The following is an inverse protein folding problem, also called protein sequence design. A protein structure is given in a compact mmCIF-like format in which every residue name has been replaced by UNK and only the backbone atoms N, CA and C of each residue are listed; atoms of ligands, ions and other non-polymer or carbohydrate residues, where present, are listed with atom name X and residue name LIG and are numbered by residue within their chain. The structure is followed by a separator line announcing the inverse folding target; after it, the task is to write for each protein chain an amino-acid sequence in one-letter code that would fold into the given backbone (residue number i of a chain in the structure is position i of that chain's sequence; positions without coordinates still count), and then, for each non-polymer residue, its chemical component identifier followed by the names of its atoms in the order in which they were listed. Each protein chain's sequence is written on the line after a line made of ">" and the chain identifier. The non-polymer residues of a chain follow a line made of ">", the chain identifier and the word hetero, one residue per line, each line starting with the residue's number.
data_IF_085698869915
#
_entry.id   IF_085698869915
#
_cell.length_a   1.000
_cell.length_b   1.000
_cell.length_c   1.000
_cell.angle_alpha   90.00
_cell.angle_beta   90.00
_cell.angle_gamma   90.00
#
_symmetry.space_group_name_H-M   'P 1'
#
loop_
_entity.id
_entity.type
_entity.pdbx_description
1 polymer ?
#
# COMPACT_ATOMS: atom_id res chain seq x y z
N UNK A 1 -12.67 -26.03 -29.11
CA UNK A 1 -12.51 -25.30 -27.77
C UNK A 1 -13.24 -24.04 -27.41
N UNK A 2 -14.25 -24.96 -26.54
CA UNK A 2 -15.57 -23.77 -26.09
C UNK A 2 -14.80 -22.63 -25.16
N UNK A 3 -15.34 -21.66 -25.12
CA UNK A 3 -15.25 -20.74 -24.13
C UNK A 3 -14.33 -21.03 -22.90
N UNK A 4 -13.27 -20.04 -23.01
CA UNK A 4 -12.31 -20.61 -21.27
C UNK A 4 -13.07 -20.03 -20.73
N UNK A 5 -13.67 -20.49 -19.59
CA UNK A 5 -14.31 -19.51 -18.68
C UNK A 5 -13.14 -19.37 -18.07
N UNK A 6 -13.62 -17.49 -18.08
CA UNK A 6 -12.55 -16.47 -17.83
C UNK A 6 -12.47 -16.46 -16.11
N UNK A 7 -12.37 -17.36 -15.62
CA UNK A 7 -12.41 -17.67 -13.87
C UNK A 7 -11.05 -16.59 -13.25
N UNK A 8 -11.77 -16.02 -12.84
CA UNK A 8 -11.12 -13.93 -12.34
C UNK A 8 -10.26 -14.65 -10.94
N UNK A 9 -8.90 -15.39 -11.29
CA UNK A 9 -8.10 -16.03 -10.50
C UNK A 9 -7.59 -15.03 -9.90
N UNK A 10 -7.58 -14.28 -11.46
CA UNK A 10 -5.84 -13.10 -10.82
C UNK A 10 -4.34 -13.90 -11.40
N UNK A 11 -3.15 -12.89 -11.46
CA UNK A 11 -2.22 -13.49 -11.67
C UNK A 11 -1.04 -11.83 -11.41
N UNK A 12 0.30 -12.21 -10.84
CA UNK A 12 1.32 -11.65 -10.81
C UNK A 12 2.44 -12.24 -11.70
N UNK A 13 3.10 -11.24 -12.27
CA UNK A 13 4.32 -11.42 -12.91
C UNK A 13 5.74 -11.05 -12.38
N UNK A 14 6.58 -11.36 -12.65
CA UNK A 14 8.12 -11.41 -11.82
C UNK A 14 8.61 -10.53 -13.80
N UNK A 15 8.81 -9.02 -13.48
CA UNK A 15 10.07 -8.72 -14.30
C UNK A 15 11.51 -8.36 -14.08
N UNK A 16 12.41 -8.86 -14.97
CA UNK A 16 13.78 -8.03 -14.82
C UNK A 16 14.27 -7.29 -15.92
N UNK A 17 14.66 -6.06 -15.31
CA UNK A 17 15.22 -5.46 -16.51
C UNK A 17 16.47 -6.23 -16.69
N UNK A 18 16.51 -6.10 -18.60
CA UNK A 18 17.21 -6.97 -19.29
C UNK A 18 18.14 -5.60 -20.35
N UNK A 19 17.89 -4.43 -20.39
CA UNK A 19 18.31 -3.45 -20.64
C UNK A 19 18.26 -2.31 -20.31
N UNK A 20 17.91 -0.86 -20.74
CA UNK A 20 17.62 0.64 -20.24
C UNK A 20 16.35 0.30 -21.50
N UNK A 21 14.91 0.38 -21.20
CA UNK A 21 13.53 0.37 -21.96
C UNK A 21 13.40 -1.05 -22.07
N UNK A 22 14.10 -1.96 -21.34
CA UNK A 22 13.67 -3.07 -22.16
C UNK A 22 13.27 -4.34 -20.07
N UNK A 23 12.39 -4.79 -20.33
CA UNK A 23 11.94 -5.51 -19.05
C UNK A 23 11.19 -7.11 -19.64
N UNK A 24 11.84 -8.10 -19.15
CA UNK A 24 11.73 -9.17 -19.59
C UNK A 24 10.71 -10.12 -18.02
N UNK A 25 9.91 -10.90 -18.35
CA UNK A 25 9.17 -11.43 -17.36
C UNK A 25 10.77 -12.97 -16.93
N UNK A 26 11.25 -12.64 -15.95
CA UNK A 26 11.71 -14.15 -15.00
C UNK A 26 10.68 -15.58 -15.54
N UNK A 27 10.86 -16.18 -16.43
CA UNK A 27 10.14 -17.33 -16.70
C UNK A 27 10.25 -18.64 -15.56
N UNK A 28 9.39 -18.29 -14.92
CA UNK A 28 9.36 -19.71 -14.05
C UNK A 28 7.71 -20.25 -14.19
N UNK A 29 7.82 -21.39 -14.43
CA UNK A 29 6.54 -22.08 -14.79
C UNK A 29 5.66 -21.81 -16.56
N UNK A 30 4.59 -21.87 -16.34
CA UNK A 30 3.95 -21.13 -17.43
C UNK A 30 4.19 -19.87 -17.91
N UNK A 31 5.42 -19.11 -18.46
CA UNK A 31 6.03 -18.21 -18.59
C UNK A 31 6.35 -16.99 -17.31
N UNK A 32 6.33 -17.25 -16.29
CA UNK A 32 6.89 -16.43 -15.19
C UNK A 32 5.70 -16.28 -14.43
N UNK A 33 4.48 -16.74 -14.76
CA UNK A 33 2.88 -16.24 -13.66
C UNK A 33 2.70 -17.22 -12.47
N UNK A 34 2.88 -16.44 -11.47
CA UNK A 34 2.49 -16.65 -10.38
C UNK A 34 0.75 -16.57 -10.35
N UNK A 35 0.04 -17.68 -10.17
CA UNK A 35 -1.72 -17.52 -9.95
C UNK A 35 -1.99 -18.11 -8.50
N UNK A 36 -2.91 -17.51 -8.32
CA UNK A 36 -3.73 -17.81 -7.05
C UNK A 36 -4.03 -19.11 -7.42
N UNK A 37 -4.80 -19.77 -6.08
CA UNK A 37 -5.12 -21.54 -5.45
C UNK A 37 -6.71 -21.73 -5.80
N UNK A 38 -7.22 -20.71 -6.23
CA UNK A 38 -8.55 -20.89 -6.39
C UNK A 38 -9.34 -19.58 -7.25
N UNK A 39 -10.65 -19.81 -7.48
CA UNK A 39 -11.31 -19.22 -8.36
C UNK A 39 -12.04 -17.46 -7.88
N UNK A 40 -11.82 -16.46 -8.82
CA UNK A 40 -12.17 -15.18 -8.44
C UNK A 40 -11.57 -14.59 -7.62
N UNK A 41 -10.71 -15.13 -6.70
CA UNK A 41 -9.99 -14.43 -5.77
C UNK A 41 -8.92 -13.01 -5.58
N UNK A 42 -9.02 -12.96 -7.20
CA UNK A 42 -7.90 -11.39 -7.32
C UNK A 42 -6.81 -11.26 -6.82
N UNK A 43 -6.11 -12.51 -7.11
CA UNK A 43 -4.54 -12.51 -6.20
C UNK A 43 -4.25 -12.11 -7.66
N UNK A 44 -3.14 -10.98 -7.13
CA UNK A 44 -2.07 -9.74 -7.60
C UNK A 44 -2.84 -8.68 -7.71
N UNK A 45 -4.45 -8.41 -6.92
CA UNK A 45 -4.65 -6.87 -7.05
C UNK A 45 -4.17 -6.22 -6.31
N UNK A 46 -2.95 -6.40 -5.52
CA UNK A 46 -1.69 -5.53 -4.62
C UNK A 46 -0.44 -6.66 -4.91
N UNK A 47 0.42 -5.95 -4.67
CA UNK A 47 1.92 -6.32 -5.15
C UNK A 47 2.76 -5.25 -4.44
N UNK A 48 4.04 -6.14 -3.34
CA UNK A 48 4.87 -5.35 -3.19
C UNK A 48 6.22 -5.82 -2.93
N UNK A 49 7.19 -5.77 -3.09
CA UNK A 49 8.58 -6.10 -3.57
C UNK A 49 9.58 -5.36 -3.19
N UNK A 50 10.68 -6.33 -2.06
CA UNK A 50 11.91 -6.30 -1.71
C UNK A 50 12.80 -6.51 -2.62
N UNK A 51 14.07 -6.40 -1.62
CA UNK A 51 15.14 -6.90 -2.61
C UNK A 51 15.25 -8.93 -1.92
N UNK A 52 14.70 -9.20 -0.91
CA UNK A 52 14.57 -10.85 -0.83
C UNK A 52 13.11 -11.38 -0.62
N UNK A 53 12.38 -10.32 -0.50
CA UNK A 53 10.80 -10.70 -0.08
C UNK A 53 10.14 -10.23 -1.43
N UNK A 54 8.83 -10.19 -1.74
CA UNK A 54 7.67 -10.06 -2.02
C UNK A 54 6.29 -10.65 -1.35
N UNK A 55 5.61 -10.02 -1.60
CA UNK A 55 3.67 -9.88 -0.69
C UNK A 55 2.90 -9.73 -1.92
N UNK A 56 2.09 -10.77 -2.40
CA UNK A 56 0.99 -10.73 -3.28
C UNK A 56 -0.56 -10.98 -2.45
N UNK A 57 -1.36 -9.74 -2.57
CA UNK A 57 -3.06 -9.94 -2.18
C UNK A 57 -3.88 -10.92 -2.94
N UNK A 58 -5.13 -11.29 -2.59
CA UNK A 58 -6.09 -11.99 -2.74
C UNK A 58 -7.48 -11.43 -2.15
N UNK A 59 -7.91 -10.10 -1.99
CA UNK A 59 -8.81 -10.07 -1.09
C UNK A 59 -10.03 -10.79 -1.39
N UNK A 60 -10.44 -11.28 -2.64
CA UNK A 60 -11.66 -12.09 -2.86
C UNK A 60 -11.36 -13.17 -2.34
N UNK A 61 -10.48 -14.03 -1.85
CA UNK A 61 -10.10 -15.62 -1.52
C UNK A 61 -11.10 -15.51 -0.26
N UNK A 62 -11.97 -16.83 -0.81
CA UNK A 62 -13.24 -17.43 0.06
C UNK A 62 -12.48 -18.71 0.33
N UNK A 63 -11.21 -18.83 0.28
CA UNK A 63 -10.90 -20.54 1.02
C UNK A 63 -11.54 -21.00 2.33
N UNK A 64 -11.06 -20.26 3.02
CA UNK A 64 -11.28 -20.10 4.69
C UNK A 64 -12.58 -19.10 4.80
N UNK A 65 -14.06 -19.28 4.64
CA UNK A 65 -15.27 -18.48 4.50
C UNK A 65 -15.34 -17.00 3.28
N UNK A 66 -16.10 -16.83 3.27
CA UNK A 66 -16.90 -15.50 2.47
C UNK A 66 -16.07 -14.31 1.91
N UNK A 67 -15.01 -14.81 1.38
CA UNK A 67 -14.22 -13.44 0.89
C UNK A 67 -13.40 -12.83 2.10
N UNK A 68 -13.01 -13.15 3.04
CA UNK A 68 -11.70 -13.35 3.89
C UNK A 68 -10.30 -12.95 3.66
N UNK A 69 -10.66 -12.93 2.02
CA UNK A 69 -9.18 -12.50 1.64
C UNK A 69 -7.79 -13.22 1.99
N UNK A 70 -6.93 -13.36 1.14
CA UNK A 70 -5.35 -13.81 1.48
C UNK A 70 -4.45 -13.11 1.11
N UNK A 71 -3.52 -13.43 1.53
CA UNK A 71 -1.71 -13.23 1.36
C UNK A 71 -0.81 -14.12 0.52
N UNK A 72 -0.29 -13.95 -0.37
CA UNK A 72 0.77 -14.96 -0.50
C UNK A 72 2.28 -13.99 -0.02
N UNK A 73 3.34 -14.98 0.51
CA UNK A 73 4.55 -14.27 0.76
C UNK A 73 5.49 -15.43 -0.46
N UNK A 74 6.42 -14.51 -1.15
CA UNK A 74 7.33 -14.53 -2.15
C UNK A 74 8.86 -14.42 -1.71
N UNK A 75 10.24 -15.62 -1.92
CA UNK A 75 11.74 -15.02 -1.41
C UNK A 75 12.08 -15.37 -2.99
N UNK A 76 13.41 -14.83 -3.24
CA UNK A 76 13.93 -14.84 -3.98
C UNK A 76 15.63 -15.87 -3.63
N UNK A 77 15.12 -17.00 -4.18
CA UNK A 77 16.62 -17.84 -3.63
C UNK A 77 17.35 -17.98 -4.91
N UNK A 78 18.70 -18.14 -5.39
CA UNK A 78 18.97 -18.11 -6.00
C UNK A 78 18.67 -17.81 -7.31
N UNK A 79 18.51 -16.23 -7.47
CA UNK A 79 17.84 -15.64 -8.69
C UNK A 79 16.43 -15.75 -9.09
N UNK A 80 15.74 -16.71 -8.43
CA UNK A 80 14.77 -17.22 -8.52
C UNK A 80 13.75 -16.71 -7.44
N UNK A 81 12.86 -16.10 -8.19
CA UNK A 81 11.09 -15.72 -6.80
C UNK A 81 10.40 -17.18 -6.88
N UNK A 82 10.52 -17.82 -5.79
CA UNK A 82 9.44 -18.56 -5.02
C UNK A 82 8.41 -18.57 -4.21
N UNK A 83 7.71 -19.15 -4.73
CA UNK A 83 6.24 -18.98 -3.78
C UNK A 83 6.81 -19.59 -2.35
N UNK A 84 6.62 -19.13 -1.42
CA UNK A 84 6.80 -19.52 0.64
C UNK A 84 5.98 -20.80 0.29
N UNK A 85 6.23 -21.50 1.05
CA UNK A 85 4.82 -22.59 1.30
C UNK A 85 3.94 -22.54 2.44
N UNK A 86 2.83 -22.88 2.67
CA UNK A 86 1.82 -22.21 3.55
C UNK A 86 2.43 -23.49 5.17
N UNK A 87 3.13 -23.83 4.99
CA UNK A 87 3.32 -24.64 6.39
C UNK A 87 4.74 -23.39 6.85
N UNK A 88 5.66 -23.21 5.68
CA UNK A 88 6.63 -22.52 6.52
C UNK A 88 5.99 -20.65 6.17
N UNK A 89 4.86 -20.64 6.68
CA UNK A 89 4.05 -19.42 6.77
C UNK A 89 4.34 -18.51 5.26
N UNK A 90 3.63 -18.89 4.30
CA UNK A 90 3.67 -18.25 3.38
C UNK A 90 2.44 -17.97 2.56
N UNK A 91 1.74 -18.43 3.35
CA UNK A 91 -0.02 -17.39 3.14
C UNK A 91 -0.86 -17.97 4.29
N UNK A 92 -1.71 -16.59 4.86
CA UNK A 92 -2.52 -15.91 5.32
C UNK A 92 -3.93 -16.06 4.77
N UNK A 93 -4.85 -15.61 5.89
CA UNK A 93 -6.28 -15.28 5.60
C UNK A 93 -6.55 -14.59 6.45
N UNK A 94 -7.79 -13.41 6.49
CA UNK A 94 -8.29 -13.09 7.11
C UNK A 94 -9.59 -14.26 7.83
N UNK A 95 -9.70 -13.42 9.39
CA UNK A 95 -10.34 -13.90 10.31
C UNK A 95 -11.48 -14.33 10.23
N UNK A 96 -12.23 -13.03 9.41
CA UNK A 96 -13.70 -12.74 9.22
C UNK A 96 -13.89 -12.89 8.49
N UNK A 97 -15.47 -13.02 7.90
CA UNK A 97 -16.04 -12.66 6.79
C UNK A 97 -16.25 -11.39 5.81
N UNK A 98 -15.90 -11.03 4.68
CA UNK A 98 -15.36 -10.09 3.68
C UNK A 98 -14.49 -8.68 4.76
N UNK A 99 -13.31 -9.45 5.15
CA UNK A 99 -12.21 -8.93 6.27
C UNK A 99 -11.32 -8.61 5.10
N UNK A 100 -11.41 -8.85 3.68
CA UNK A 100 -10.76 -8.33 2.74
C UNK A 100 -9.21 -8.12 2.63
N UNK A 101 -8.51 -9.55 3.35
CA UNK A 101 -6.86 -9.57 3.52
C UNK A 101 -6.26 -9.09 2.58
N UNK A 102 -5.63 -8.69 2.78
CA UNK A 102 -4.28 -8.46 1.15
C UNK A 102 -5.17 -7.44 0.21
N UNK A 103 -5.91 -6.40 0.46
CA UNK A 103 -6.75 -5.16 0.09
C UNK A 103 -5.43 -4.36 -0.44
N UNK A 104 -4.94 -4.00 0.72
CA UNK A 104 -3.29 -2.85 0.03
C UNK A 104 -2.02 -4.36 1.39
N UNK A 105 -0.95 -4.16 0.29
CA UNK A 105 0.31 -4.87 0.90
C UNK A 105 1.61 -3.79 0.83
N UNK A 106 2.31 -3.99 1.77
CA UNK A 106 3.65 -3.60 1.54
C UNK A 106 4.79 -4.16 2.52
N UNK A 107 5.68 -4.24 1.69
CA UNK A 107 6.82 -4.85 2.04
C UNK A 107 8.29 -4.16 2.47
N UNK A 108 9.45 -4.07 3.55
CA UNK A 108 10.74 -3.91 3.27
C UNK A 108 11.11 -4.48 4.22
N UNK A 109 12.15 -4.98 3.46
CA UNK A 109 13.19 -6.01 4.06
C UNK A 109 12.41 -7.09 4.89
N UNK A 110 12.49 -7.30 6.40
CA UNK A 110 11.88 -8.64 6.82
C UNK A 110 10.64 -8.03 7.33
N UNK A 111 10.08 -6.95 7.03
CA UNK A 111 8.70 -6.46 7.73
C UNK A 111 7.91 -6.16 6.69
N UNK A 112 6.34 -6.91 6.91
CA UNK A 112 5.46 -6.53 6.25
C UNK A 112 4.03 -5.90 7.05
N UNK A 113 3.21 -4.88 5.96
CA UNK A 113 1.83 -4.29 6.66
C UNK A 113 0.98 -4.89 5.60
N UNK A 114 0.12 -5.05 6.24
CA UNK A 114 -1.23 -5.87 5.16
C UNK A 114 -2.48 -5.28 5.61
N UNK A 115 -3.48 -4.18 4.38
CA UNK A 115 -4.66 -3.72 4.60
C UNK A 115 -5.81 -4.56 4.31
N UNK A 116 -6.47 -4.97 5.72
CA UNK A 116 -8.26 -5.40 5.44
C UNK A 116 -8.84 -4.51 5.70
N UNK A 117 -9.69 -3.81 4.61
CA UNK A 117 -10.82 -2.64 5.07
C UNK A 117 -12.09 -3.07 5.62
N UNK A 118 -12.16 -4.32 5.48
CA UNK A 118 -13.17 -5.50 6.20
C UNK A 118 -14.62 -4.93 5.94
N UNK A 119 -14.94 -4.89 4.34
CA UNK A 119 -16.32 -4.48 3.70
C UNK A 119 -17.50 -4.90 4.64
N UNK A 120 -17.10 -5.99 5.32
CA UNK A 120 -18.81 -6.16 6.31
C UNK A 120 -19.15 -5.85 7.47
N UNK A 121 -17.97 -5.55 8.52
CA UNK A 121 -18.35 -4.28 9.39
C UNK A 121 -18.14 -3.00 9.15
N UNK A 122 -17.26 -2.83 8.52
CA UNK A 122 -17.30 -1.35 8.14
C UNK A 122 -16.26 -0.94 8.90
N UNK A 123 -15.23 -1.56 9.70
CA UNK A 123 -14.13 -1.38 10.75
C UNK A 123 -12.86 -1.79 10.03
N UNK A 124 -11.64 -1.39 9.24
CA UNK A 124 -10.94 -1.85 8.88
C UNK A 124 -9.98 -2.51 9.72
N UNK A 125 -8.56 -3.06 9.15
CA UNK A 125 -7.71 -3.52 10.23
C UNK A 125 -6.27 -2.77 8.79
N UNK A 126 -4.99 -3.50 9.76
CA UNK A 126 -3.80 -3.66 9.42
C UNK A 126 -3.50 -4.83 10.40
N UNK A 127 -2.38 -5.31 9.80
CA UNK A 127 -1.59 -6.77 10.09
C UNK A 127 -0.27 -6.38 9.71
N UNK A 128 0.96 -6.52 10.79
CA UNK A 128 2.36 -6.42 10.83
C UNK A 128 2.49 -7.50 10.75
N UNK A 129 3.27 -8.21 9.86
CA UNK A 129 4.20 -9.80 9.74
C UNK A 129 5.65 -9.09 9.96
N UNK A 130 6.42 -10.18 10.36
CA UNK A 130 7.80 -10.59 10.39
C UNK A 130 8.47 -11.71 9.39
N UNK A 131 9.14 -11.69 9.05
CA UNK A 131 10.49 -12.54 8.46
C UNK A 131 11.38 -12.58 10.00
N UNK A 132 10.84 -14.06 10.60
CA UNK A 132 11.97 -14.45 11.75
C UNK A 132 12.18 -16.17 11.63
N UNK A 133 12.93 -16.98 11.87
CA UNK A 133 13.16 -17.77 12.46
C UNK A 133 12.58 -19.16 10.43
N UNK A 134 13.21 -18.67 9.73
CA UNK A 134 12.56 -18.57 8.36
C UNK A 134 11.07 -19.19 8.14
N UNK A 135 10.27 -18.23 8.64
CA UNK A 135 8.67 -18.21 8.68
C UNK A 135 8.14 -16.47 8.84
N UNK A 136 7.40 -16.42 7.82
CA UNK A 136 6.85 -15.09 7.76
C UNK A 136 5.82 -15.31 9.15
N UNK A 137 5.39 -14.22 9.87
CA UNK A 137 4.84 -14.23 11.30
C UNK A 137 4.05 -12.93 11.43
N UNK A 138 2.21 -13.29 11.51
CA UNK A 138 1.99 -11.92 12.08
C UNK A 138 2.10 -11.98 13.52
N UNK A 139 2.75 -10.65 13.98
CA UNK A 139 2.91 -10.28 14.99
C UNK A 139 2.13 -9.39 15.70
N UNK A 140 1.30 -8.37 15.19
CA UNK A 140 0.80 -7.37 15.71
C UNK A 140 -0.18 -7.37 14.55
N UNK A 141 -1.55 -7.10 15.59
CA UNK A 141 -3.07 -6.47 13.90
C UNK A 141 -3.34 -4.82 14.74
N UNK A 142 -3.74 -4.22 14.37
CA UNK A 142 -4.20 -2.93 14.38
C UNK A 142 -5.47 -2.71 13.62
N UNK A 143 -6.54 -2.33 14.60
CA UNK A 143 -8.35 -1.67 14.32
C UNK A 143 -8.05 -0.04 15.02
N UNK A 144 -8.58 0.51 14.59
CA UNK A 144 -8.55 1.90 15.35
C UNK A 144 -9.99 1.65 15.88
N UNK A 145 -9.86 2.30 17.34
CA UNK A 145 -11.01 3.05 18.12
C UNK A 145 -11.94 3.53 17.27
N UNK A 146 -12.05 4.52 16.73
CA UNK A 146 -12.99 5.34 16.18
C UNK A 146 -14.23 4.96 16.22
N UNK A 147 -15.38 4.92 16.47
CA UNK A 147 -16.52 4.30 16.32
C UNK A 147 -17.65 4.84 14.84
N UNK A 148 -16.40 5.51 14.01
CA UNK A 148 -17.25 5.88 12.69
C UNK A 148 -17.35 4.58 11.90
N UNK A 149 -18.87 4.35 11.68
CA UNK A 149 -19.04 3.05 10.97
C UNK A 149 -18.60 3.80 9.62
N UNK A 150 -17.98 3.00 8.49
CA UNK A 150 -17.99 3.17 7.53
C UNK A 150 -16.28 3.84 7.42
N UNK A 151 -15.13 3.51 8.41
CA UNK A 151 -14.24 3.41 7.98
C UNK A 151 -13.39 2.75 7.03
N UNK A 152 -12.38 2.57 6.28
CA UNK A 152 -11.95 1.72 5.44
C UNK A 152 -10.30 1.69 5.67
N UNK A 153 -10.42 2.45 6.61
CA UNK A 153 -8.78 1.64 7.52
C UNK A 153 -8.37 0.57 6.78
N UNK A 154 -6.69 0.62 6.36
CA UNK A 154 -6.06 -0.50 5.84
C UNK A 154 -6.65 -0.30 4.48
N UNK A 155 -6.98 0.52 3.63
CA UNK A 155 -7.54 0.60 2.51
C UNK A 155 -6.14 0.97 0.88
N UNK A 156 -5.07 1.77 1.83
CA UNK A 156 -3.93 1.74 1.54
C UNK A 156 -2.83 1.27 3.09
N UNK A 157 -1.83 1.05 2.32
CA UNK A 157 -0.41 0.87 3.17
C UNK A 157 0.86 1.07 2.86
N UNK A 158 1.74 1.78 3.89
CA UNK A 158 3.03 1.72 2.55
C UNK A 158 3.96 1.63 4.46
N UNK A 159 5.27 1.41 3.61
CA UNK A 159 6.46 0.95 4.85
C UNK A 159 7.14 1.21 4.31
N UNK A 160 8.28 1.66 5.14
CA UNK A 160 9.70 2.17 5.18
C UNK A 160 10.86 1.69 6.37
N UNK A 161 12.26 0.77 6.35
CA UNK A 161 12.22 0.35 7.73
C UNK A 161 11.30 -0.08 8.46
N UNK A 162 11.36 0.80 10.15
CA UNK A 162 10.42 1.13 10.78
C UNK A 162 9.92 2.08 11.12
N UNK A 163 8.88 2.73 9.83
CA UNK A 163 8.00 3.65 9.74
C UNK A 163 7.14 2.83 8.85
N UNK A 164 5.42 2.79 9.08
CA UNK A 164 4.67 3.02 8.39
C UNK A 164 3.42 3.77 8.60
N UNK A 165 2.99 3.78 7.22
CA UNK A 165 1.10 4.52 6.91
C UNK A 165 0.38 3.78 6.86
N UNK A 166 -0.67 4.21 7.12
CA UNK A 166 -2.26 3.78 6.83
C UNK A 166 -3.22 4.93 6.61
N UNK A 167 -3.82 4.32 5.36
CA UNK A 167 -4.66 5.51 4.81
C UNK A 167 -6.01 4.52 5.11
N UNK A 168 -7.06 5.61 5.47
CA UNK A 168 -8.50 5.42 5.81
C UNK A 168 -9.09 5.77 4.87
N UNK A 169 -9.62 4.95 3.79
CA UNK A 169 -10.11 5.09 2.25
C UNK A 169 -11.61 6.04 2.15
N UNK A 170 -12.48 6.03 3.28
CA UNK A 170 -13.90 6.89 3.67
C UNK A 170 -13.89 7.90 4.49
N UNK A 171 -12.45 7.92 5.25
CA UNK A 171 -12.59 9.14 6.12
C UNK A 171 -10.88 10.37 5.34
N UNK A 172 -10.58 11.37 5.72
CA UNK A 172 -9.28 11.85 5.34
C UNK A 172 -8.10 11.83 6.45
N UNK A 173 -8.13 10.62 7.55
CA UNK A 173 -7.47 9.95 8.23
C UNK A 173 -6.08 9.09 7.91
N UNK A 174 -4.72 9.79 7.88
CA UNK A 174 -3.68 9.07 8.26
C UNK A 174 -3.00 8.65 9.41
N UNK A 175 -2.93 7.25 9.85
CA UNK A 175 -2.33 6.65 10.81
C UNK A 175 -0.79 6.42 10.34
N UNK A 176 -0.08 7.01 11.28
CA UNK A 176 1.71 6.40 11.19
C UNK A 176 1.81 5.55 12.32
N UNK A 177 2.87 4.76 12.07
CA UNK A 177 3.06 3.80 13.26
C UNK A 177 4.69 3.28 12.70
N UNK A 178 5.58 3.00 14.09
CA UNK A 178 6.72 3.01 13.89
C UNK A 178 7.31 1.36 15.12
N UNK A 179 7.96 0.66 14.34
CA UNK A 179 8.62 -0.32 15.12
C UNK A 179 9.54 0.46 16.22
N UNK A 180 9.17 -0.03 17.57
CA UNK A 180 10.26 0.50 18.54
C UNK A 180 11.36 -0.13 18.60
N UNK A 181 11.48 -1.55 18.38
CA UNK A 181 12.02 -2.91 18.54
C UNK A 181 11.77 -3.89 19.45
N UNK A 182 10.61 -3.49 19.75
CA UNK A 182 10.20 -4.82 20.61
C UNK A 182 8.27 -4.97 19.22
N UNK A 183 7.71 -3.89 19.44
CA UNK A 183 6.21 -3.75 18.25
C UNK A 183 6.42 -2.49 17.85
N UNK A 184 5.19 -3.09 16.60
CA UNK A 184 4.65 -1.69 16.22
C UNK A 184 3.79 -0.78 16.65
N UNK A 185 3.89 0.53 17.00
CA UNK A 185 3.31 1.23 17.44
C UNK A 185 2.42 2.35 17.13
N UNK A 186 1.24 2.87 17.14
CA UNK A 186 0.51 3.73 16.91
C UNK A 186 1.10 5.09 17.58
N UNK A 187 2.09 6.21 16.09
CA UNK A 187 2.43 7.24 16.83
C UNK A 187 1.26 8.18 16.51
N UNK A 188 0.90 8.45 15.70
CA UNK A 188 -0.18 9.53 15.58
C UNK A 188 -1.29 9.28 14.82
N UNK A 189 -2.26 10.19 14.75
CA UNK A 189 -3.15 9.83 13.93
C UNK A 189 -3.71 11.42 13.43
N UNK A 190 -3.82 11.35 11.85
CA UNK A 190 -4.07 13.12 11.24
C UNK A 190 -4.87 12.92 10.05
N UNK A 191 -5.26 14.07 10.58
CA UNK A 191 -6.22 14.73 9.58
C UNK A 191 -6.19 15.81 8.87
N UNK A 192 -5.06 16.40 8.33
CA UNK A 192 -4.70 17.48 7.50
C UNK A 192 -5.04 17.41 6.09
N UNK A 193 -5.17 15.88 5.56
CA UNK A 193 -5.87 15.67 4.64
C UNK A 193 -7.50 16.62 4.37
N UNK A 194 -7.47 17.24 3.22
CA UNK A 194 -8.82 17.94 3.95
C UNK A 194 -10.16 16.92 3.29
N UNK A 195 -10.97 17.53 4.04
CA UNK A 195 -12.71 16.73 4.40
C UNK A 195 -13.21 17.40 2.61
N UNK A 196 -13.94 16.81 2.33
CA UNK A 196 -14.38 15.37 1.87
C UNK A 196 -13.68 14.80 1.24
N UNK A 197 -12.25 14.50 1.22
CA UNK A 197 -11.29 13.50 0.25
C UNK A 197 -10.96 12.27 1.02
N UNK A 198 -11.27 11.39 0.52
CA UNK A 198 -11.24 9.81 0.28
C UNK A 198 -9.86 9.19 0.18
N UNK A 199 -9.12 8.72 1.43
CA UNK A 199 -7.52 8.88 0.95
C UNK A 199 -7.32 7.26 0.24
N UNK A 200 -6.97 7.90 -0.93
CA UNK A 200 -6.58 6.50 -1.65
C UNK A 200 -5.75 6.14 -1.98
N UNK A 201 -4.19 6.56 -1.78
CA UNK A 201 -3.03 6.27 -1.57
C UNK A 201 -2.24 6.74 -0.57
N UNK A 202 -1.53 6.03 -0.45
CA UNK A 202 -0.34 6.46 1.11
C UNK A 202 1.11 5.59 0.04
N UNK A 203 2.53 6.36 0.92
CA UNK A 203 3.38 6.08 0.79
C UNK A 203 4.55 6.63 1.67
N UNK A 204 5.26 6.24 1.95
CA UNK A 204 6.24 6.37 2.56
C UNK A 204 7.83 6.24 2.49
N UNK A 205 8.74 7.14 3.08
CA UNK A 205 9.98 6.81 2.46
C UNK A 205 11.13 7.48 3.35
N UNK A 206 11.79 6.82 4.71
CA UNK A 206 12.56 7.28 5.70
C UNK A 206 11.49 8.02 6.35
N UNK A 207 12.44 9.42 6.36
CA UNK A 207 11.64 10.58 7.23
C UNK A 207 10.52 11.38 6.66
N UNK A 208 10.13 11.03 5.47
CA UNK A 208 9.06 11.44 4.28
C UNK A 208 7.91 10.61 3.80
N UNK A 209 6.64 11.05 4.28
CA UNK A 209 5.25 10.75 3.56
C UNK A 209 4.66 11.40 3.13
N UNK A 210 3.34 10.50 2.04
CA UNK A 210 2.07 11.21 1.09
C UNK A 210 1.27 10.81 1.94
N UNK A 211 -0.22 11.38 1.40
CA UNK A 211 -1.29 10.71 1.41
C UNK A 211 -1.95 11.67 -0.18
N UNK A 212 -2.51 10.84 -0.56
CA UNK A 212 -3.13 11.13 -2.05
C UNK A 212 -4.78 10.79 -1.60
N UNK A 213 -5.52 11.69 -2.03
CA UNK A 213 -7.38 11.45 -1.78
C UNK A 213 -7.90 12.31 -2.98
N UNK A 214 -8.84 11.67 -3.15
CA UNK A 214 -9.91 12.43 -3.94
C UNK A 214 -11.04 12.37 -3.78
N UNK A 215 -11.81 13.35 -4.47
CA UNK A 215 -13.55 13.70 -3.64
C UNK A 215 -14.47 13.58 -4.97
N UNK A 216 -15.16 12.56 -4.90
CA UNK A 216 -16.43 12.15 -5.80
C UNK A 216 -17.40 13.18 -5.46
N UNK A 217 -17.47 14.02 -4.67
CA UNK A 217 -18.33 14.73 -4.52
C UNK A 217 -18.85 16.41 -4.71
N UNK A 218 -17.45 16.77 -5.23
CA UNK A 218 -17.83 18.00 -5.75
C UNK A 218 -16.45 18.80 -6.63
N UNK A 219 -16.68 19.45 -7.43
CA UNK A 219 -15.92 19.88 -8.28
C UNK A 219 -14.59 20.59 -7.74
N UNK A 220 -14.04 19.97 -6.65
CA UNK A 220 -12.63 20.59 -5.72
C UNK A 220 -11.83 18.91 -6.37
N UNK A 221 -10.74 19.12 -7.11
CA UNK A 221 -9.83 17.95 -7.51
C UNK A 221 -9.34 17.17 -6.57
N UNK A 222 -8.75 16.10 -7.13
CA UNK A 222 -7.73 15.05 -6.44
C UNK A 222 -6.58 16.31 -5.46
N UNK A 223 -6.32 15.56 -4.00
CA UNK A 223 -5.37 16.18 -3.78
C UNK A 223 -4.08 15.60 -2.71
N UNK A 224 -2.89 16.15 -2.62
CA UNK A 224 -1.79 15.13 -1.96
C UNK A 224 -1.36 15.94 -0.73
N UNK A 225 -1.12 15.34 0.78
CA UNK A 225 -0.63 15.89 1.79
C UNK A 225 1.23 15.76 1.99
N UNK A 226 1.90 16.42 2.40
CA UNK A 226 3.38 15.82 2.28
C UNK A 226 3.16 15.74 4.08
N UNK A 227 4.37 15.01 4.27
CA UNK A 227 4.14 14.90 5.73
C UNK A 227 5.64 14.30 6.22
N UNK A 228 6.68 14.96 6.82
CA UNK A 228 7.72 14.93 7.62
C UNK A 228 7.99 14.38 8.82
N UNK A 229 8.66 13.10 9.25
CA UNK A 229 8.90 12.98 10.56
C UNK A 229 9.80 13.98 10.95
N UNK A 230 9.69 15.25 12.24
CA UNK A 230 10.63 15.47 12.97
C UNK A 230 10.59 15.50 14.63
N UNK A 231 11.68 15.11 15.05
CA UNK A 231 11.93 15.07 16.55
C UNK A 231 11.08 13.70 16.79
N UNK A 232 11.12 12.94 15.99
CA UNK A 232 10.30 11.65 16.63
C UNK A 232 8.62 12.09 15.95
N UNK A 233 7.99 12.79 15.65
CA UNK A 233 6.53 13.13 15.10
C UNK A 233 6.50 13.56 13.78
N UNK A 234 5.26 12.93 13.41
CA UNK A 234 4.96 13.02 11.68
C UNK A 234 4.00 14.34 11.93
N UNK A 235 4.61 15.29 11.11
CA UNK A 235 4.08 16.65 10.80
C UNK A 235 3.31 16.85 9.43
N UNK A 236 2.22 17.34 9.19
CA UNK A 236 1.77 17.60 7.98
C UNK A 236 2.92 19.18 7.64
N UNK A 237 3.16 18.92 6.19
CA UNK A 237 3.44 20.10 5.55
C UNK A 237 2.86 21.17 5.80
N UNK A 238 3.05 22.33 5.90
CA UNK A 238 1.66 23.89 5.59
C UNK A 238 1.83 23.91 4.34
N UNK A 239 0.70 23.99 3.74
CA UNK A 239 0.48 24.45 2.22
C UNK A 239 0.44 23.60 1.44
N UNK A 240 1.13 22.00 1.74
CA UNK A 240 1.45 21.09 0.65
C UNK A 240 -0.01 20.24 0.05
N UNK A 241 -1.27 21.01 0.44
CA UNK A 241 -2.42 20.48 -0.24
C UNK A 241 -2.63 20.85 -1.87
N UNK A 242 -2.20 20.42 -2.87
CA UNK A 242 -1.95 20.09 -4.03
C UNK A 242 -3.31 19.66 -5.09
N UNK A 243 -4.08 20.33 -4.74
CA UNK A 243 -5.33 20.67 -6.10
C UNK A 243 -5.24 19.73 -7.44
N UNK A 244 -5.66 18.97 -8.18
CA UNK A 244 -5.42 18.45 -9.82
C UNK A 244 -4.16 17.80 -10.15
N UNK A 245 -3.37 17.63 -9.15
CA UNK A 245 -2.19 17.13 -9.19
C UNK A 245 -2.01 15.19 -9.01
N UNK A 246 -3.00 14.88 -8.45
CA UNK A 246 -3.81 13.17 -8.48
C UNK A 246 -3.71 12.96 -7.29
N UNK A 247 -4.46 11.55 -6.66
CA UNK A 247 -5.11 10.59 -6.41
C UNK A 247 -3.89 9.80 -5.84
N UNK A 248 -3.49 9.51 -6.80
CA UNK A 248 -2.38 8.58 -6.84
C UNK A 248 -0.54 8.94 -6.63
N UNK A 249 -0.24 8.60 -5.16
CA UNK A 249 1.68 9.16 -4.68
C UNK A 249 2.40 8.04 -4.90
N UNK A 250 3.80 8.21 -4.97
CA UNK A 250 4.97 7.98 -4.17
C UNK A 250 6.15 8.87 -4.05
N UNK A 251 6.89 8.27 -3.07
CA UNK A 251 7.58 9.20 -2.35
C UNK A 251 8.89 8.12 -2.38
N UNK A 252 10.23 9.00 -2.56
CA UNK A 252 11.98 8.46 -2.47
C UNK A 252 12.38 9.76 -1.28
N UNK A 253 13.71 9.39 -1.69
CA UNK A 253 14.98 9.80 -1.04
C UNK A 253 15.22 11.46 -1.99
N UNK A 254 14.70 11.35 -3.21
CA UNK A 254 14.85 12.54 -3.63
C UNK A 254 13.94 12.76 -5.04
N UNK A 255 13.02 11.97 -4.96
CA UNK A 255 11.80 12.49 -5.97
C UNK A 255 9.98 11.98 -5.39
N UNK A 256 9.22 12.59 -5.61
CA UNK A 256 8.19 12.17 -5.26
C UNK A 256 7.31 12.60 -6.53
N UNK A 257 6.29 11.40 -6.53
CA UNK A 257 5.30 11.82 -7.69
C UNK A 257 3.84 11.40 -6.89
N UNK A 258 3.18 12.90 -8.38
CA UNK A 258 1.86 12.29 -7.51
C UNK A 258 0.82 12.48 -9.12
N UNK A 259 -0.03 11.61 -9.24
CA UNK A 259 -0.52 11.56 -10.93
C UNK A 259 -1.69 10.92 -10.64
N UNK A 260 -2.69 11.42 -11.40
CA UNK A 260 -4.37 10.73 -11.82
C UNK A 260 -3.99 10.00 -13.06
N UNK A 261 -5.46 9.65 -13.26
CA UNK A 261 -5.22 8.91 -14.59
C UNK A 261 -5.18 9.28 -16.10
N UNK A 262 -4.89 10.68 -16.03
CA UNK A 262 -4.33 11.68 -17.29
C UNK A 262 -3.23 12.29 -17.33
N UNK A 263 -2.65 12.45 -16.04
CA UNK A 263 -1.31 13.36 -15.72
C UNK A 263 -0.30 12.70 -14.64
N UNK A 264 0.88 12.77 -14.66
CA UNK A 264 1.87 12.83 -13.54
C UNK A 264 2.81 13.62 -13.51
N UNK A 265 2.75 13.77 -12.23
CA UNK A 265 3.67 15.11 -11.69
C UNK A 265 5.07 14.53 -10.95
N UNK A 266 5.95 14.70 -11.44
CA UNK A 266 7.14 14.45 -10.90
C UNK A 266 8.08 15.62 -10.30
N UNK A 267 7.90 16.11 -8.64
CA UNK A 267 8.44 16.97 -7.59
C UNK A 267 9.90 16.23 -7.12
N UNK A 268 10.62 17.45 -7.34
CA UNK A 268 12.11 16.99 -7.04
C UNK A 268 12.68 17.66 -5.12
N UNK A 269 13.10 16.21 -4.87
CA UNK A 269 13.30 16.64 -3.30
C UNK A 269 15.05 17.24 -3.20
N UNK A 270 14.68 18.63 -3.75
CA UNK A 270 15.63 19.49 -2.98
C UNK A 270 15.62 20.27 -1.67
N UNK A 271 16.68 20.40 -1.02
CA UNK A 271 16.66 20.48 0.66
C UNK A 271 15.73 21.98 0.24
N UNK A 272 16.02 22.36 -0.39
CA UNK A 272 14.63 23.60 -0.69
C UNK A 272 13.19 23.15 -1.40
N UNK A 273 12.80 21.83 -1.99
CA UNK A 273 11.66 21.93 -2.27
C UNK A 273 10.70 21.98 -1.48
N UNK A 274 10.91 21.61 0.44
CA UNK A 274 10.60 22.23 1.28
C UNK A 274 9.93 23.81 1.51
N UNK A 275 10.88 24.58 1.21
CA UNK A 275 11.13 26.07 1.28
C UNK A 275 10.42 26.56 0.07
N UNK A 276 10.30 25.26 -1.10
CA UNK A 276 9.39 26.54 -2.35
C UNK A 276 8.23 25.72 -2.79
N UNK A 277 7.67 25.22 -1.63
CA UNK A 277 6.25 24.59 -1.78
C UNK A 277 5.67 26.23 -1.66
N UNK A 278 6.28 27.05 -0.95
CA UNK A 278 5.81 28.53 -1.02
C UNK A 278 5.94 29.06 -2.43
N UNK A 279 6.99 28.94 -2.99
CA UNK A 279 6.65 29.16 -4.76
C UNK A 279 5.84 28.36 -5.55
N UNK A 280 5.51 27.43 -5.29
CA UNK A 280 4.78 26.59 -6.65
C UNK A 280 3.45 27.21 -6.04
N UNK A 281 3.00 27.43 -5.21
CA UNK A 281 1.24 27.84 -4.86
C UNK A 281 1.39 29.56 -5.78
N UNK A 282 2.69 30.02 -6.19
CA UNK A 282 2.38 31.03 -7.33
C UNK A 282 2.73 30.48 -8.79
N UNK A 283 2.81 29.01 -9.23
CA UNK A 283 3.50 28.80 -10.00
C UNK A 283 2.37 28.25 -10.63
N UNK A 284 1.65 27.35 -10.03
CA UNK A 284 0.39 26.62 -10.36
C UNK A 284 -0.65 27.89 -11.68
N UNK A 285 -0.81 28.51 -11.71
CA UNK A 285 -1.33 29.43 -12.78
C UNK A 285 -0.73 29.11 -14.27
N UNK A 286 -1.62 27.25 -14.55
CA UNK A 286 -2.59 27.19 -15.75
C UNK A 286 -1.16 26.72 -16.94
N UNK A 287 -1.20 25.88 -17.24
CA UNK A 287 -0.79 24.83 -18.42
C UNK A 287 -2.04 23.89 -18.63
#
# INVERSE_FOLDING_TARGET
>A
PGPVQNNMNGAAYMLKKASEHKWEAIVQDEGGKFAGDSNYEQFGSSVSIGETFAIVGAPNNSERGNEKGAIYFFELKDDKWTRVSASAGGKFFGLQNGEKMGFSVAIDGIYAIVGAPNQSTKVGKVYFFEFSNDSWVQREQFSPDYSVRGSDFGSSVSISGKNAIVGDGKTNLVSFFQFNGSVWELVCVDSSVPYPLRIETVSIFGDKAMAGGDNDFTPKPDAFVFFRLIDNQWQPIENSSFYKLGNVVSIDNNYALAGNLSRLTLLKSTQSLFEAINLISNAVKQI
#
